data_IF_664844829974
#
_entry.id   IF_664844829974
#
_cell.length_a   1.000
_cell.length_b   1.000
_cell.length_c   1.000
_cell.angle_alpha   90.00
_cell.angle_beta   90.00
_cell.angle_gamma   90.00
#
_symmetry.space_group_name_H-M   'P 1'
#
loop_
_entity.id
_entity.type
_entity.pdbx_description
1 polymer ?
#
# COMPACT_ATOMS: atom_id res chain seq x y z
N UNK A 1 -56.29 -12.18 -0.89
CA UNK A 1 -56.49 -12.73 0.46
C UNK A 1 -57.65 -13.44 -0.18
N UNK A 2 -58.26 -13.89 -1.20
CA UNK A 2 -59.54 -14.76 -1.75
C UNK A 2 -59.37 -16.10 -2.25
N UNK A 3 -58.58 -16.51 -2.65
CA UNK A 3 -58.52 -17.63 -4.36
C UNK A 3 -58.27 -18.91 -3.28
N UNK A 4 -56.70 -18.86 -2.01
CA UNK A 4 -56.25 -19.84 -2.00
C UNK A 4 -57.08 -20.65 -0.82
N UNK A 5 -57.94 -20.61 0.23
CA UNK A 5 -59.01 -20.87 1.08
C UNK A 5 -59.92 -21.89 0.65
N UNK A 6 -60.46 -21.16 -1.04
CA UNK A 6 -61.21 -21.77 -1.44
C UNK A 6 -60.74 -23.25 -2.33
N UNK A 7 -59.62 -23.24 -2.68
CA UNK A 7 -58.64 -24.57 -3.27
C UNK A 7 -58.22 -25.41 -2.19
N UNK A 8 -58.54 -25.00 -1.24
CA UNK A 8 -57.54 -26.18 0.17
C UNK A 8 -58.75 -26.23 0.75
N UNK A 9 -60.39 -25.74 0.61
CA UNK A 9 -61.26 -26.65 1.55
C UNK A 9 -62.13 -27.77 -0.25
N UNK A 10 -61.54 -26.91 -1.22
CA UNK A 10 -62.27 -28.33 -1.43
C UNK A 10 -61.28 -29.56 -1.99
N UNK A 11 -59.94 -29.36 -2.24
CA UNK A 11 -59.01 -30.73 -1.82
C UNK A 11 -59.35 -31.48 -0.58
N UNK A 12 -59.45 -30.58 0.61
CA UNK A 12 -59.54 -31.64 1.64
C UNK A 12 -61.26 -32.33 1.83
N UNK A 13 -62.43 -31.79 1.25
CA UNK A 13 -63.53 -32.56 0.71
C UNK A 13 -63.58 -33.66 0.08
N UNK A 14 -62.71 -33.70 -1.44
CA UNK A 14 -63.08 -34.59 -2.16
C UNK A 14 -61.94 -35.37 -1.09
N UNK A 15 -60.74 -35.54 -0.47
CA UNK A 15 -59.68 -36.76 0.17
C UNK A 15 -60.90 -37.18 1.01
N UNK A 16 -61.70 -36.38 1.42
CA UNK A 16 -62.07 -36.94 2.91
C UNK A 16 -63.45 -37.77 2.43
N UNK A 17 -64.09 -37.65 1.16
CA UNK A 17 -65.18 -38.97 0.80
C UNK A 17 -64.27 -40.13 -0.26
N UNK A 18 -63.32 -39.92 -0.83
CA UNK A 18 -62.25 -40.87 -1.14
C UNK A 18 -61.62 -41.96 -0.16
N UNK A 19 -61.46 -41.47 1.51
CA UNK A 19 -60.97 -42.16 2.32
C UNK A 19 -62.09 -43.05 3.21
N UNK A 20 -63.87 -42.53 2.68
CA UNK A 20 -64.60 -43.17 2.66
C UNK A 20 -64.66 -45.00 2.53
N UNK A 21 -64.27 -44.55 1.06
CA UNK A 21 -64.64 -45.85 -0.14
C UNK A 21 -63.01 -46.84 -0.13
N UNK A 22 -62.26 -46.75 1.09
CA UNK A 22 -61.36 -47.69 0.43
C UNK A 22 -60.78 -48.69 1.41
N UNK A 23 -60.37 -49.54 0.98
CA UNK A 23 -60.51 -50.77 2.12
C UNK A 23 -58.87 -50.80 3.09
N UNK A 24 -58.84 -51.11 4.56
CA UNK A 24 -57.83 -51.37 5.56
C UNK A 24 -56.44 -50.76 4.86
N UNK A 25 -56.16 -51.73 3.74
CA UNK A 25 -54.87 -51.93 3.60
C UNK A 25 -54.48 -50.64 2.61
N UNK A 26 -55.75 -50.06 1.70
CA UNK A 26 -55.14 -48.80 0.99
C UNK A 26 -54.87 -47.64 2.05
N UNK A 27 -56.35 -47.73 2.78
CA UNK A 27 -55.96 -46.67 4.09
C UNK A 27 -54.91 -46.37 4.29
N UNK A 28 -54.00 -47.64 4.96
CA UNK A 28 -52.67 -47.27 5.24
C UNK A 28 -51.80 -47.00 4.77
N UNK A 29 -51.60 -47.09 3.33
CA UNK A 29 -50.55 -46.77 2.17
C UNK A 29 -50.93 -45.05 1.96
N UNK A 30 -52.36 -44.91 1.72
CA UNK A 30 -52.64 -43.31 2.03
C UNK A 30 -52.66 -42.61 2.90
N UNK A 31 -52.05 -43.29 4.25
CA UNK A 31 -51.71 -42.34 5.39
C UNK A 31 -50.33 -42.25 5.40
N UNK A 32 -49.75 -43.05 5.11
CA UNK A 32 -48.07 -42.99 4.78
C UNK A 32 -47.63 -41.96 3.28
N UNK A 33 -48.53 -41.48 2.63
CA UNK A 33 -48.24 -40.95 1.56
C UNK A 33 -48.78 -39.69 2.08
N UNK A 34 -49.66 -39.31 2.48
CA UNK A 34 -49.88 -38.14 3.28
C UNK A 34 -49.16 -37.67 4.44
N UNK A 35 -48.74 -39.06 5.28
CA UNK A 35 -47.46 -38.09 6.39
C UNK A 35 -45.98 -38.16 5.67
N UNK A 36 -45.38 -38.62 4.49
CA UNK A 36 -44.33 -38.37 3.61
C UNK A 36 -44.12 -37.31 3.18
N UNK A 37 -45.64 -36.42 2.30
CA UNK A 37 -45.87 -35.02 1.28
C UNK A 37 -45.68 -34.18 2.69
N UNK A 38 -46.36 -34.17 3.89
CA UNK A 38 -46.54 -32.99 5.06
C UNK A 38 -44.96 -33.14 5.73
N UNK A 39 -43.74 -34.38 5.11
CA UNK A 39 -42.54 -34.27 6.08
C UNK A 39 -41.66 -33.35 5.24
N UNK A 40 -41.97 -33.72 3.79
CA UNK A 40 -41.08 -32.50 2.35
C UNK A 40 -41.70 -31.68 2.64
N UNK A 41 -42.94 -31.17 2.66
CA UNK A 41 -43.54 -29.84 2.63
C UNK A 41 -42.83 -29.35 4.23
N UNK A 42 -42.75 -29.75 5.04
CA UNK A 42 -42.02 -29.06 6.87
C UNK A 42 -40.56 -29.11 6.25
N UNK A 43 -40.31 -30.15 5.35
CA UNK A 43 -38.44 -30.22 5.08
C UNK A 43 -38.40 -28.75 4.11
N UNK A 44 -39.27 -28.40 3.40
CA UNK A 44 -39.36 -27.13 2.63
C UNK A 44 -39.10 -25.85 3.13
N UNK A 45 -40.42 -25.60 4.29
CA UNK A 45 -40.41 -24.28 5.23
C UNK A 45 -39.39 -24.48 6.22
N UNK A 46 -38.60 -25.30 6.28
CA UNK A 46 -37.15 -25.43 7.46
C UNK A 46 -36.11 -24.49 6.29
N UNK A 47 -36.29 -24.32 5.19
CA UNK A 47 -35.42 -23.95 4.69
C UNK A 47 -35.15 -22.40 4.28
N UNK A 48 -36.36 -21.55 4.93
CA UNK A 48 -36.87 -20.07 4.71
C UNK A 48 -36.07 -19.64 5.82
N UNK A 49 -34.87 -19.96 6.15
CA UNK A 49 -34.17 -19.35 7.19
C UNK A 49 -34.00 -17.94 6.40
N UNK A 50 -34.72 -16.71 6.90
CA UNK A 50 -34.30 -15.79 7.04
C UNK A 50 -32.90 -15.30 7.01
N UNK A 51 -31.88 -15.12 5.40
CA UNK A 51 -30.76 -13.96 5.72
C UNK A 51 -31.28 -13.03 6.19
N UNK A 52 -31.24 -12.88 7.62
CA UNK A 52 -30.90 -11.56 8.39
C UNK A 52 -29.76 -11.18 7.58
N UNK A 53 -29.52 -10.13 6.78
CA UNK A 53 -28.26 -9.20 6.16
C UNK A 53 -28.04 -8.82 7.44
N UNK A 54 -27.00 -9.83 7.89
CA UNK A 54 -25.50 -9.13 8.65
C UNK A 54 -25.11 -8.06 8.45
N UNK A 55 -25.68 -7.05 8.27
CA UNK A 55 -24.97 -5.54 8.06
C UNK A 55 -23.85 -6.06 8.27
N UNK A 56 -22.80 -6.15 7.49
CA UNK A 56 -20.75 -6.76 7.52
C UNK A 56 -21.04 -5.11 8.41
N UNK A 57 -20.29 -5.07 9.42
CA UNK A 57 -19.57 -4.20 10.16
C UNK A 57 -18.46 -3.48 8.79
N UNK A 58 -18.81 -2.40 8.49
CA UNK A 58 -17.48 -1.39 7.38
C UNK A 58 -16.27 -2.08 7.86
N UNK A 59 -15.95 -2.75 6.90
CA UNK A 59 -14.18 -3.51 7.01
C UNK A 59 -13.94 -2.12 7.76
N UNK A 60 -12.81 -1.74 8.30
CA UNK A 60 -11.51 -0.84 8.23
C UNK A 60 -11.12 -0.51 7.12
N UNK A 61 -10.68 1.05 7.21
CA UNK A 61 -10.40 1.56 5.47
C UNK A 61 -8.77 2.40 6.53
N UNK A 62 -7.82 2.48 5.64
CA UNK A 62 -6.81 3.39 6.27
C UNK A 62 -5.91 3.31 4.94
N UNK A 63 -5.16 4.62 5.16
CA UNK A 63 -3.83 4.90 4.18
C UNK A 63 -2.93 5.81 5.41
N UNK A 64 -1.68 5.50 4.85
CA UNK A 64 -0.48 5.46 5.60
C UNK A 64 0.72 5.97 4.35
N UNK A 65 1.22 7.21 4.38
CA UNK A 65 2.53 7.91 3.36
C UNK A 65 3.96 8.38 4.29
N UNK A 66 4.87 8.06 3.60
CA UNK A 66 6.06 8.55 4.09
C UNK A 66 6.73 9.43 2.85
N UNK A 67 6.74 10.53 3.05
CA UNK A 67 8.02 11.49 1.98
C UNK A 67 9.35 11.47 2.17
N UNK A 68 9.85 10.07 2.95
CA UNK A 68 11.48 10.28 3.54
C UNK A 68 11.59 10.43 4.64
N UNK A 69 12.57 9.56 5.07
CA UNK A 69 13.64 9.49 6.74
C UNK A 69 14.84 10.26 6.71
N UNK A 70 15.32 10.67 7.79
CA UNK A 70 16.72 11.01 7.41
C UNK A 70 16.89 11.93 8.40
N UNK A 71 17.54 12.97 8.87
CA UNK A 71 18.15 13.91 9.76
C UNK A 71 17.39 15.40 9.21
N UNK A 72 16.05 15.29 9.67
CA UNK A 72 15.12 16.42 9.62
C UNK A 72 14.81 17.00 10.66
N UNK A 73 15.89 18.20 10.76
CA UNK A 73 15.89 18.95 11.99
C UNK A 73 15.13 20.49 12.57
N UNK A 74 14.08 20.64 13.14
CA UNK A 74 14.07 21.60 13.54
C UNK A 74 14.56 22.82 12.73
N UNK A 75 15.57 22.90 13.53
CA UNK A 75 16.77 24.01 13.45
C UNK A 75 17.46 24.51 11.67
N UNK A 76 17.06 23.22 10.92
CA UNK A 76 16.97 23.04 9.50
C UNK A 76 15.78 22.97 8.39
N UNK A 77 14.79 23.75 8.97
CA UNK A 77 13.80 24.18 8.36
C UNK A 77 12.89 25.32 9.05
N UNK A 78 12.84 25.68 7.89
CA UNK A 78 12.16 27.40 7.83
C UNK A 78 10.50 27.12 8.16
N UNK A 79 9.57 27.96 8.81
CA UNK A 79 8.58 27.37 8.60
C UNK A 79 8.06 27.52 7.61
N UNK A 80 8.66 28.27 6.39
CA UNK A 80 7.28 28.12 4.94
C UNK A 80 7.56 26.86 4.38
N UNK A 81 8.95 26.12 4.69
CA UNK A 81 9.12 25.04 3.92
C UNK A 81 8.38 24.30 4.66
N UNK A 82 8.36 23.84 6.05
CA UNK A 82 7.77 23.38 6.88
C UNK A 82 6.13 23.49 6.52
N UNK A 83 5.79 23.76 6.42
CA UNK A 83 4.15 24.33 5.81
C UNK A 83 3.83 23.60 4.51
N UNK A 84 4.59 24.06 3.81
CA UNK A 84 4.75 23.43 2.45
C UNK A 84 4.51 22.22 2.41
N UNK A 85 5.64 21.26 3.20
CA UNK A 85 5.87 19.71 3.15
C UNK A 85 4.43 19.64 3.95
N UNK A 86 3.87 20.01 5.22
CA UNK A 86 2.70 19.99 5.89
C UNK A 86 1.70 19.60 4.49
N UNK A 87 1.54 20.68 3.89
CA UNK A 87 0.64 20.98 2.79
C UNK A 87 0.53 20.01 2.12
N UNK A 88 1.67 19.06 1.40
CA UNK A 88 1.44 18.18 0.12
C UNK A 88 1.33 16.97 1.05
N UNK A 89 1.88 16.55 2.10
CA UNK A 89 1.40 15.60 2.67
C UNK A 89 -0.10 15.41 3.08
N UNK A 90 -0.71 16.33 3.65
CA UNK A 90 -2.09 16.37 3.73
C UNK A 90 -2.86 16.13 2.65
N UNK A 91 -2.29 16.81 1.45
CA UNK A 91 -3.02 16.53 0.48
C UNK A 91 -3.31 15.23 -0.53
N UNK A 92 -1.63 14.65 0.01
CA UNK A 92 -1.22 13.29 -1.30
C UNK A 92 -2.44 12.28 -0.25
N UNK A 93 -2.12 12.30 0.81
CA UNK A 93 -2.74 11.23 2.05
C UNK A 93 -4.26 11.27 2.22
N UNK A 94 -5.14 12.77 1.52
CA UNK A 94 -6.08 13.17 1.53
C UNK A 94 -7.05 12.54 0.29
N UNK A 95 -6.52 12.54 -0.60
CA UNK A 95 -6.45 12.36 -1.90
C UNK A 95 -6.79 10.24 -1.94
N UNK A 96 -6.10 9.81 -1.90
CA UNK A 96 -5.94 8.08 -1.08
C UNK A 96 -6.92 7.77 -0.60
N UNK A 97 -7.33 8.22 0.84
CA UNK A 97 -8.31 8.67 1.58
C UNK A 97 -9.80 8.83 0.94
N UNK A 98 -9.81 9.85 0.29
CA UNK A 98 -11.22 9.75 -0.71
C UNK A 98 -11.31 8.96 -1.90
N UNK A 99 -10.68 8.21 -2.03
CA UNK A 99 -10.52 6.73 -3.14
C UNK A 99 -11.23 5.78 -2.14
N UNK A 100 -10.62 5.38 -1.06
CA UNK A 100 -10.91 4.10 -0.41
C UNK A 100 -12.75 4.84 0.51
N UNK A 101 -12.97 5.59 0.77
CA UNK A 101 -14.04 5.97 1.31
C UNK A 101 -15.20 5.52 0.20
N UNK A 102 -15.29 6.15 -1.01
CA UNK A 102 -15.89 6.04 -2.19
C UNK A 102 -16.18 4.44 -2.88
N UNK A 103 -15.30 3.36 -2.22
CA UNK A 103 -14.91 2.52 -2.33
C UNK A 103 -14.26 1.48 -3.27
N UNK A 104 -13.32 2.82 -3.72
CA UNK A 104 -11.95 2.46 -4.79
C UNK A 104 -11.00 1.54 -3.85
N UNK A 105 -10.21 1.08 -4.69
CA UNK A 105 -9.65 -0.38 -4.55
C UNK A 105 -8.04 0.58 -3.66
N UNK A 106 -7.05 -0.32 -2.68
CA UNK A 106 -6.13 0.17 -2.24
C UNK A 106 -5.06 -0.15 -3.26
N UNK A 107 -5.34 0.04 -4.99
CA UNK A 107 -4.33 -0.08 -5.83
C UNK A 107 -4.59 1.52 -6.10
N UNK A 108 -5.89 1.86 -6.49
CA UNK A 108 -6.20 3.40 -7.26
C UNK A 108 -5.48 4.39 -5.66
N UNK A 109 -6.18 3.71 -4.92
CA UNK A 109 -5.73 5.06 -3.68
C UNK A 109 -3.79 5.17 -3.64
N UNK A 110 -3.30 4.16 -3.70
CA UNK A 110 -1.49 4.17 -3.78
C UNK A 110 -0.75 4.69 -4.70
N UNK A 111 -1.64 4.40 -5.80
CA UNK A 111 -1.26 5.49 -7.28
C UNK A 111 -1.56 6.91 -7.31
N UNK A 112 -2.37 7.06 -7.06
CA UNK A 112 -3.18 8.42 -7.10
C UNK A 112 -2.54 9.31 -5.80
N UNK A 113 -2.09 8.99 -4.76
CA UNK A 113 -1.59 9.21 -3.39
C UNK A 113 -0.18 9.41 -3.78
N UNK A 114 0.83 8.58 -4.85
CA UNK A 114 2.35 8.83 -4.64
C UNK A 114 2.17 9.37 -6.11
N UNK A 115 1.24 9.99 -6.81
CA UNK A 115 1.57 10.60 -8.17
C UNK A 115 1.14 11.98 -7.74
N UNK A 116 0.88 12.52 -6.68
CA UNK A 116 0.73 13.92 -5.86
C UNK A 116 2.38 14.16 -5.14
N UNK A 117 2.64 13.20 -4.80
CA UNK A 117 3.72 13.44 -4.14
C UNK A 117 5.19 13.21 -5.71
N UNK A 118 5.14 12.46 -6.60
CA UNK A 118 5.58 12.25 -7.60
C UNK A 118 5.81 13.74 -8.32
N UNK A 119 4.73 14.56 -8.40
CA UNK A 119 4.76 15.22 -9.07
C UNK A 119 5.13 16.73 -8.27
N UNK A 120 5.48 16.70 -6.85
CA UNK A 120 5.58 17.88 -6.09
C UNK A 120 7.42 17.82 -6.37
N UNK A 121 7.92 18.83 -6.51
CA UNK A 121 9.21 19.25 -6.44
C UNK A 121 9.94 18.93 -5.22
N UNK A 122 9.02 18.47 -4.10
CA UNK A 122 9.49 18.96 -2.34
C UNK A 122 10.28 17.46 -2.34
N UNK A 123 9.81 16.52 -2.50
CA UNK A 123 10.02 15.25 -3.03
C UNK A 123 11.43 14.15 -3.50
N UNK A 124 12.10 13.06 -2.73
CA UNK A 124 12.97 12.61 -4.14
C UNK A 124 12.36 11.26 -4.50
N UNK A 125 11.37 11.69 -5.37
CA UNK A 125 10.09 11.33 -6.52
C UNK A 125 10.34 12.23 -7.56
N UNK A 126 9.70 11.24 -8.62
CA UNK A 126 9.57 12.31 -9.81
C UNK A 126 10.12 13.38 -10.20
N UNK A 127 9.22 14.81 -10.10
CA UNK A 127 9.91 15.98 -10.10
C UNK A 127 10.85 16.39 -9.13
N UNK A 128 11.14 15.77 -8.44
CA UNK A 128 11.84 16.43 -7.16
C UNK A 128 12.90 15.32 -6.82
N UNK A 129 13.19 14.22 -8.00
CA UNK A 129 13.99 13.37 -8.04
C UNK A 129 15.15 14.14 -7.53
N UNK A 130 16.40 13.20 -7.16
CA UNK A 130 18.46 13.84 -6.95
C UNK A 130 18.87 13.40 -7.92
N UNK A 131 20.13 14.10 -8.69
CA UNK A 131 20.58 13.71 -9.74
C UNK A 131 21.91 12.58 -9.41
N UNK A 132 22.18 11.71 -10.07
CA UNK A 132 23.02 10.85 -9.86
C UNK A 132 24.81 11.58 -10.32
N UNK A 133 25.50 10.38 -10.35
CA UNK A 133 27.38 11.61 -10.58
C UNK A 133 27.32 12.07 -12.00
N UNK A 134 26.34 11.42 -13.14
CA UNK A 134 26.54 11.99 -14.36
C UNK A 134 25.37 13.33 -14.61
N UNK A 135 25.07 13.76 -13.33
CA UNK A 135 23.78 14.76 -13.53
C UNK A 135 22.48 14.36 -14.25
N UNK A 136 22.21 13.07 -14.19
CA UNK A 136 21.09 12.68 -14.80
C UNK A 136 20.22 12.49 -14.01
N UNK A 137 18.80 12.17 -14.04
CA UNK A 137 18.05 11.46 -13.40
C UNK A 137 17.86 9.98 -13.36
N UNK A 138 17.72 8.91 -12.32
CA UNK A 138 17.49 7.41 -12.52
C UNK A 138 16.31 7.64 -11.62
N UNK A 139 15.20 7.55 -11.95
CA UNK A 139 14.19 7.09 -11.09
C UNK A 139 13.74 5.19 -11.47
N UNK A 140 13.45 5.07 -9.42
CA UNK A 140 12.78 3.80 -9.15
C UNK A 140 11.74 3.43 -8.57
N UNK A 141 10.65 2.47 -9.09
CA UNK A 141 9.57 2.43 -8.04
C UNK A 141 8.96 0.98 -8.19
N UNK A 142 8.51 0.88 -7.11
CA UNK A 142 7.34 -0.58 -6.97
C UNK A 142 5.76 -0.56 -6.35
N UNK A 143 5.58 -1.77 -6.82
CA UNK A 143 3.89 -1.46 -6.34
C UNK A 143 3.69 -3.08 -6.07
N UNK A 144 3.14 -3.49 -5.39
CA UNK A 144 2.52 -4.67 -4.27
C UNK A 144 1.17 -4.76 -4.35
N UNK A 145 0.18 -5.75 -4.52
CA UNK A 145 -1.30 -5.82 -4.25
C UNK A 145 -0.94 -7.18 -3.08
N UNK A 146 -1.61 -6.90 -2.23
CA UNK A 146 -1.76 -8.21 -0.45
C UNK A 146 -2.50 -9.45 -1.20
N UNK A 147 -3.08 -8.94 -2.19
CA UNK A 147 -4.74 -9.97 -2.10
C UNK A 147 -4.21 -11.47 -2.67
N UNK A 148 -2.84 -10.68 -4.19
CA UNK A 148 -2.48 -11.64 -5.20
C UNK A 148 -1.41 -12.24 -5.09
N UNK A 149 -0.63 -11.40 -4.11
CA UNK A 149 0.52 -10.90 -3.98
C UNK A 149 1.87 -10.61 -5.14
N UNK A 150 0.83 -10.40 -6.07
CA UNK A 150 1.42 -9.75 -7.77
C UNK A 150 2.07 -8.53 -7.64
N UNK A 151 3.17 -8.30 -8.02
CA UNK A 151 4.24 -7.18 -7.74
C UNK A 151 4.78 -6.55 -9.38
N UNK A 152 5.23 -5.54 -9.30
CA UNK A 152 5.40 -4.69 -10.33
C UNK A 152 6.45 -3.77 -10.28
N UNK A 153 7.90 -3.79 -10.46
CA UNK A 153 9.23 -2.85 -10.45
C UNK A 153 9.61 -2.21 -11.50
N UNK A 154 10.25 -0.94 -11.86
CA UNK A 154 10.77 -0.80 -12.84
C UNK A 154 12.04 -0.02 -11.60
N UNK A 155 13.30 -0.12 -12.37
CA UNK A 155 14.66 0.77 -11.72
C UNK A 155 15.09 1.23 -13.27
N UNK A 156 15.70 2.50 -12.98
CA UNK A 156 16.89 3.31 -13.62
C UNK A 156 15.96 4.15 -15.09
N UNK A 157 15.02 3.99 -14.60
CA UNK A 157 13.87 5.06 -15.59
C UNK A 157 14.47 6.76 -15.86
N UNK A 158 14.19 6.96 -17.09
CA UNK A 158 14.30 8.80 -16.91
C UNK A 158 13.91 9.61 -17.82
N UNK A 159 12.61 8.95 -18.04
CA UNK A 159 11.22 9.18 -19.19
C UNK A 159 9.77 9.67 -18.55
N UNK A 160 9.97 8.35 -17.58
CA UNK A 160 8.49 8.00 -17.27
C UNK A 160 7.85 9.21 -15.96
N UNK A 161 6.90 10.15 -16.35
CA UNK A 161 6.40 10.81 -15.66
C UNK A 161 6.30 10.62 -13.98
N UNK A 162 5.53 9.37 -14.15
CA UNK A 162 4.96 8.50 -12.72
C UNK A 162 5.34 7.34 -12.60
N UNK A 163 6.33 7.00 -12.16
CA UNK A 163 7.48 5.64 -12.04
C UNK A 163 6.38 4.67 -11.48
N UNK A 164 5.44 4.90 -10.50
CA UNK A 164 4.80 4.44 -9.93
C UNK A 164 3.50 3.35 -10.74
N UNK A 165 3.22 4.48 -11.78
CA UNK A 165 2.31 3.76 -12.48
C UNK A 165 2.88 2.61 -13.60
N UNK A 166 4.03 3.00 -13.40
CA UNK A 166 5.11 1.92 -14.64
C UNK A 166 5.22 0.38 -13.78
N UNK A 167 5.59 0.87 -12.57
CA UNK A 167 5.43 -0.26 -12.09
C UNK A 167 4.23 -1.00 -11.60
N UNK A 168 3.01 -0.49 -11.39
CA UNK A 168 1.71 -1.47 -12.02
C UNK A 168 1.54 -1.70 -13.23
N UNK A 169 1.85 -1.00 -13.95
CA UNK A 169 1.63 -1.45 -16.05
C UNK A 169 2.45 -2.63 -15.80
N UNK A 170 3.71 -3.16 -15.24
CA UNK A 170 4.80 -4.09 -15.09
C UNK A 170 4.07 -5.31 -14.64
N UNK A 171 3.27 -5.42 -13.52
CA UNK A 171 2.24 -6.33 -13.04
C UNK A 171 1.19 -6.85 -13.87
N UNK A 172 0.37 -5.67 -14.22
CA UNK A 172 -0.50 -6.19 -15.06
C UNK A 172 -0.58 -6.49 -16.55
N UNK A 173 0.35 -5.79 -16.87
CA UNK A 173 0.12 -6.21 -18.31
C UNK A 173 1.65 -6.71 -18.99
N UNK A 174 2.82 -7.22 -18.10
CA UNK A 174 3.87 -8.45 -18.29
C UNK A 174 3.93 -9.62 -17.72
N UNK A 175 4.74 -10.68 -17.78
CA UNK A 175 4.89 -11.70 -17.27
C UNK A 175 6.17 -11.26 -16.52
N UNK A 176 6.49 -10.62 -16.20
CA UNK A 176 7.84 -9.76 -15.90
C UNK A 176 7.37 -9.34 -14.46
N UNK A 177 8.17 -9.71 -13.07
CA UNK A 177 7.85 -8.71 -12.29
C UNK A 177 8.87 -7.35 -11.91
N UNK A 178 9.49 -6.85 -12.79
CA UNK A 178 10.59 -6.00 -13.24
C UNK A 178 11.44 -5.60 -13.99
N UNK A 179 11.30 -4.39 -14.45
CA UNK A 179 11.85 -3.88 -15.73
C UNK A 179 12.98 -3.10 -15.44
N UNK A 180 14.13 -2.63 -16.53
CA UNK A 180 14.98 -1.69 -15.60
C UNK A 180 15.47 -1.02 -16.54
N UNK A 181 15.80 0.40 -16.74
CA UNK A 181 16.46 1.45 -17.70
C UNK A 181 15.50 1.62 -18.98
N UNK A 182 16.61 1.92 -20.18
CA UNK A 182 15.86 2.58 -21.47
C UNK A 182 15.00 1.13 -21.73
N UNK A 183 14.75 -0.09 -21.41
CA UNK A 183 13.78 -1.08 -21.87
C UNK A 183 12.40 -0.94 -21.09
N UNK A 184 12.50 -0.67 -19.59
CA UNK A 184 11.49 0.37 -18.85
C UNK A 184 10.71 1.49 -19.63
N UNK A 185 11.57 2.46 -19.99
CA UNK A 185 11.25 3.38 -20.65
C UNK A 185 10.41 3.27 -21.87
N UNK A 186 10.40 2.17 -22.55
CA UNK A 186 10.15 1.68 -24.38
C UNK A 186 8.69 1.24 -23.84
N UNK A 187 8.65 0.03 -22.95
CA UNK A 187 7.40 -0.67 -21.76
C UNK A 187 6.45 0.51 -21.55
N UNK A 188 7.08 1.34 -20.82
CA UNK A 188 6.19 2.18 -20.41
C UNK A 188 5.20 3.26 -21.48
N UNK A 189 6.24 3.62 -22.37
CA UNK A 189 5.66 4.20 -23.38
C UNK A 189 4.49 3.39 -24.28
N UNK A 190 5.21 2.24 -24.83
CA UNK A 190 3.66 0.86 -25.08
C UNK A 190 2.69 0.83 -24.64
N UNK A 191 2.68 1.04 -23.03
CA UNK A 191 1.58 0.64 -22.54
C UNK A 191 0.43 2.71 -21.92
N UNK A 192 1.19 3.51 -23.39
CA UNK A 192 0.46 4.41 -22.73
C UNK A 192 0.78 5.45 -22.01
N UNK A 193 1.59 5.38 -20.85
CA UNK A 193 2.16 6.06 -19.75
C UNK A 193 2.65 7.56 -20.58
N UNK A 194 2.40 8.87 -19.70
CA UNK A 194 2.83 10.36 -19.88
C UNK A 194 4.89 9.91 -19.89
N UNK A 195 5.07 10.01 -20.97
CA UNK A 195 6.49 10.06 -21.33
C UNK A 195 6.84 11.88 -21.17
N UNK A 196 7.77 12.11 -20.60
CA UNK A 196 8.82 13.55 -20.50
C UNK A 196 10.09 13.75 -20.59
N UNK A 197 10.57 14.87 -21.22
CA UNK A 197 11.95 14.82 -21.59
C UNK A 197 12.57 15.35 -19.97
N UNK A 198 14.13 14.60 -19.55
CA UNK A 198 14.25 14.55 -18.56
C UNK A 198 14.33 15.60 -17.77
N UNK A 199 14.88 16.74 -18.60
CA UNK A 199 14.33 18.37 -17.82
C UNK A 199 13.43 18.41 -17.08
N UNK A 200 12.25 17.74 -17.18
CA UNK A 200 10.84 18.03 -16.42
C UNK A 200 11.22 17.71 -14.92
N UNK A 201 12.17 16.56 -14.28
CA UNK A 201 12.47 16.15 -13.32
C UNK A 201 13.64 16.87 -12.20
N UNK A 202 14.15 18.48 -13.17
CA UNK A 202 15.23 19.21 -12.80
C UNK A 202 15.08 19.98 -11.49
N UNK A 203 15.39 20.22 -10.59
CA UNK A 203 15.04 21.29 -9.22
C UNK A 203 16.46 22.08 -9.42
N UNK A 204 16.43 23.49 -9.17
CA UNK A 204 17.58 24.07 -8.38
C UNK A 204 17.89 23.66 -7.62
N UNK A 205 16.99 23.54 -6.38
CA UNK A 205 17.37 22.71 -5.15
C UNK A 205 18.52 21.27 -5.26
N UNK A 206 18.20 20.22 -5.82
CA UNK A 206 18.83 18.84 -6.62
C UNK A 206 20.09 19.51 -6.56
N UNK A 207 19.90 20.34 -8.18
CA UNK A 207 21.23 20.42 -8.83
C UNK A 207 22.26 21.10 -7.79
N UNK A 208 21.94 21.79 -6.96
CA UNK A 208 22.79 22.74 -5.79
C UNK A 208 23.33 21.50 -5.12
N UNK A 209 22.48 20.67 -4.34
CA UNK A 209 22.46 19.45 -3.54
C UNK A 209 23.46 19.06 -4.34
N UNK A 210 23.73 18.15 -5.28
CA UNK A 210 24.63 17.14 -6.28
C UNK A 210 25.89 17.97 -6.07
N UNK A 211 26.12 19.38 -6.69
CA UNK A 211 27.28 20.17 -6.19
C UNK A 211 27.54 20.06 -4.97
N UNK A 212 26.90 20.88 -3.92
CA UNK A 212 27.34 20.31 -2.58
C UNK A 212 27.98 19.22 -2.30
N UNK A 213 27.23 17.50 -2.71
CA UNK A 213 27.55 16.30 -2.21
C UNK A 213 29.25 16.15 -2.99
N UNK A 214 29.26 16.70 -4.34
CA UNK A 214 30.72 16.51 -5.23
C UNK A 214 31.97 17.56 -4.35
N UNK A 215 31.38 18.17 -4.16
CA UNK A 215 32.40 19.42 -3.99
C UNK A 215 33.32 19.16 -2.24
N UNK A 216 32.11 18.20 -1.12
CA UNK A 216 32.45 17.12 -0.11
C UNK A 216 33.22 16.39 -0.41
N UNK A 217 32.99 15.68 -1.11
CA UNK A 217 34.11 14.38 -1.78
C UNK A 217 35.26 14.76 -2.46
N UNK A 218 35.36 15.80 -2.78
CA UNK A 218 36.86 16.13 -3.08
C UNK A 218 37.64 16.45 -2.00
N UNK A 219 37.03 17.17 -0.93
CA UNK A 219 37.48 17.41 0.37
C UNK A 219 37.66 17.29 1.29
N UNK A 220 37.65 15.31 1.06
CA UNK A 220 37.54 14.63 2.34
C UNK A 220 38.65 14.97 3.27
N UNK A 221 39.88 15.41 3.15
CA UNK A 221 40.68 15.38 4.56
C UNK A 221 40.53 16.51 5.50
N UNK A 222 39.02 17.42 5.42
CA UNK A 222 38.74 18.52 6.65
C UNK A 222 37.44 18.31 6.64
N UNK A 223 36.32 17.90 6.74
CA UNK A 223 35.16 17.41 6.86
C UNK A 223 34.78 17.41 8.19
N UNK A 224 33.90 18.26 8.88
CA UNK A 224 33.57 17.66 10.66
C UNK A 224 32.37 16.72 10.23
N UNK A 225 32.27 15.50 11.70
CA UNK A 225 31.67 15.37 11.68
C UNK A 225 30.08 15.41 11.53
N UNK A 226 29.96 16.13 12.06
CA UNK A 226 28.61 17.17 11.56
C UNK A 226 28.45 17.07 10.08
N UNK A 227 29.40 18.26 9.69
CA UNK A 227 28.99 18.15 7.71
C UNK A 227 29.11 16.70 7.30
N UNK A 228 29.44 15.77 8.00
CA UNK A 228 29.30 14.30 6.99
C UNK A 228 27.98 13.67 7.24
N UNK A 229 27.54 14.51 8.35
CA UNK A 229 26.02 13.78 8.64
C UNK A 229 25.22 14.69 8.29
N UNK A 230 24.81 15.61 8.02
CA UNK A 230 24.34 16.63 7.04
C UNK A 230 24.57 16.22 6.15
N UNK A 231 25.40 15.97 5.03
CA UNK A 231 25.90 15.41 3.31
C UNK A 231 24.98 14.09 3.55
N UNK A 232 25.63 13.40 4.67
CA UNK A 232 24.65 11.80 4.65
C UNK A 232 23.26 12.15 4.27
N UNK A 233 22.90 12.98 4.94
CA UNK A 233 20.99 13.41 5.44
C UNK A 233 20.88 14.07 4.04
N UNK A 234 21.38 14.28 3.15
CA UNK A 234 21.16 15.30 1.87
C UNK A 234 20.97 14.03 0.88
N UNK A 235 21.29 12.41 0.87
CA UNK A 235 21.89 11.45 0.10
C UNK A 235 20.56 11.17 -0.22
N UNK A 236 19.57 10.67 0.96
CA UNK A 236 18.44 9.99 1.32
C UNK A 236 16.92 10.85 0.38
N UNK A 237 16.14 10.05 0.67
CA UNK A 237 14.56 10.34 0.78
C UNK A 237 13.60 9.61 -0.10
N UNK A 238 12.50 9.21 -0.48
CA UNK A 238 11.43 8.29 -1.10
C UNK A 238 10.51 8.34 -0.41
N UNK A 239 9.60 8.42 -1.33
CA UNK A 239 7.83 8.45 -1.34
C UNK A 239 7.22 7.10 -1.58
N UNK A 240 6.25 7.04 0.04
CA UNK A 240 5.85 5.41 -0.19
C UNK A 240 4.42 6.23 0.31
N UNK A 241 3.34 5.02 -0.20
CA UNK A 241 2.11 4.99 0.59
C UNK A 241 1.36 3.28 0.77
N UNK A 242 0.90 3.18 1.68
CA UNK A 242 0.39 1.77 2.32
C UNK A 242 -0.92 1.88 2.26
N UNK A 243 -2.33 0.93 1.57
CA UNK A 243 -3.86 1.68 2.19
C UNK A 243 -4.09 0.10 2.34
N UNK A 244 -5.40 0.79 2.82
CA UNK A 244 -6.48 -1.05 3.09
C UNK A 244 -7.87 -0.37 2.50
N UNK A 245 -8.48 -1.27 1.78
CA UNK A 245 -9.74 -0.78 1.30
C UNK A 245 -10.82 -1.19 2.06
N UNK A 246 -12.09 -0.91 1.64
CA UNK A 246 -13.53 -1.52 1.86
C UNK A 246 -13.96 -3.03 1.69
N UNK A 247 -12.39 -3.78 1.03
CA UNK A 247 -12.90 -4.83 0.69
C UNK A 247 -11.96 -6.07 1.51
N UNK A 248 -10.91 -5.06 2.20
CA UNK A 248 -9.91 -6.07 2.59
C UNK A 248 -8.67 -6.09 2.22
N UNK A 249 -8.57 -6.00 1.03
CA UNK A 249 -7.12 -5.18 0.36
C UNK A 249 -6.40 -4.77 1.05
N UNK A 250 -5.15 -4.90 1.20
CA UNK A 250 -4.09 -4.12 1.04
C UNK A 250 -3.01 -4.16 -0.02
N UNK A 251 -2.81 -2.92 -0.38
CA UNK A 251 -1.46 -2.67 -1.20
C UNK A 251 -0.26 -1.96 -0.71
N UNK A 252 1.04 -1.62 -1.47
CA UNK A 252 2.05 -1.20 -0.75
C UNK A 252 2.84 -0.48 -2.52
N UNK A 253 3.32 0.84 -2.13
CA UNK A 253 3.93 1.77 -3.35
C UNK A 253 5.19 1.88 -2.83
N UNK A 254 5.89 2.42 -3.33
CA UNK A 254 7.09 3.13 -3.20
C UNK A 254 7.86 3.44 -4.42
N UNK A 255 8.26 4.77 -4.30
CA UNK A 255 9.04 5.54 -5.35
C UNK A 255 10.27 6.57 -4.91
N UNK A 256 11.19 6.75 -6.05
CA UNK A 256 12.50 7.40 -5.98
C UNK A 256 13.06 7.36 -7.07
N UNK A 257 13.65 8.98 -7.04
CA UNK A 257 15.61 8.52 -7.13
C UNK A 257 16.83 8.64 -7.02
N UNK A 258 16.51 7.40 -6.28
CA UNK A 258 17.60 6.76 -5.22
C UNK A 258 18.48 7.75 -4.13
N UNK A 259 19.64 8.08 -4.39
CA UNK A 259 20.45 8.45 -3.81
C UNK A 259 21.65 9.48 -4.77
N UNK A 260 21.43 10.72 -3.69
CA UNK A 260 21.97 12.08 -4.49
C UNK A 260 23.35 11.26 -4.67
N UNK A 261 23.99 11.49 -6.23
CA UNK A 261 25.51 11.56 -6.61
C UNK A 261 25.79 9.86 -6.51
N UNK A 262 24.79 9.06 -6.84
CA UNK A 262 25.15 7.67 -6.76
C UNK A 262 25.57 7.81 -8.26
N UNK A 263 26.09 6.40 -8.24
CA UNK A 263 27.49 6.16 -9.25
C UNK A 263 26.44 4.64 -10.25
N UNK A 264 26.97 4.12 -11.12
CA UNK A 264 26.86 2.56 -11.75
C UNK A 264 25.60 2.46 -11.83
N UNK A 265 24.41 3.31 -11.71
CA UNK A 265 22.91 2.47 -11.84
C UNK A 265 22.73 2.23 -10.54
N UNK A 266 23.15 2.59 -9.02
CA UNK A 266 22.71 1.85 -8.14
C UNK A 266 21.49 2.05 -8.12
N UNK A 267 20.86 0.91 -7.10
CA UNK A 267 19.79 0.77 -6.78
C UNK A 267 19.87 0.41 -5.48
N UNK A 268 18.63 1.17 -4.96
CA UNK A 268 18.25 0.94 -3.52
C UNK A 268 17.08 -0.02 -3.05
N UNK A 269 16.72 0.13 -2.25
CA UNK A 269 15.67 -0.69 -1.16
C UNK A 269 14.02 -0.68 -2.33
N UNK A 270 13.86 0.66 -2.86
CA UNK A 270 12.71 0.72 -3.14
C UNK A 270 12.31 0.38 -4.34
N UNK A 271 12.74 -0.12 -5.27
CA UNK A 271 12.00 -1.04 -6.49
C UNK A 271 12.06 -2.71 -6.16
N UNK A 272 12.71 -3.09 -5.02
CA UNK A 272 13.27 -4.51 -4.47
C UNK A 272 12.17 -5.13 -3.78
N UNK A 273 11.22 -5.67 -4.33
CA UNK A 273 9.70 -6.23 -3.27
C UNK A 273 10.62 -7.01 -2.25
N UNK A 274 10.42 -6.99 -1.35
CA UNK A 274 10.22 -7.69 0.06
C UNK A 274 11.52 -6.75 0.97
N UNK A 275 11.90 -5.65 0.32
CA UNK A 275 13.22 -4.72 1.13
C UNK A 275 12.08 -3.42 1.43
N UNK A 276 11.92 -2.43 0.06
CA UNK A 276 11.28 -1.29 0.20
C UNK A 276 9.80 -1.15 -0.09
N UNK A 277 9.49 -2.39 -0.29
CA UNK A 277 7.86 -2.41 -0.83
C UNK A 277 7.54 -3.98 -0.02
N UNK A 278 6.38 -4.09 0.46
CA UNK A 278 5.73 -5.63 0.47
C UNK A 278 4.38 -5.20 0.94
N UNK A 279 3.14 -6.21 0.51
CA UNK A 279 1.90 -6.29 0.58
C UNK A 279 1.19 -7.38 0.73
N UNK A 280 0.59 -7.93 1.88
CA UNK A 280 0.10 -9.26 2.24
C UNK A 280 -1.17 -9.38 2.95
N UNK A 281 -2.28 -9.72 1.99
CA UNK A 281 -3.57 -9.70 2.83
C UNK A 281 -3.79 -10.42 4.57
N UNK A 282 -2.56 -11.32 4.53
CA UNK A 282 -2.80 -11.73 5.46
C UNK A 282 -1.98 -11.48 6.41
N UNK A 283 -1.02 -10.40 6.66
CA UNK A 283 -0.19 -9.38 7.56
C UNK A 283 -0.51 -8.04 7.54
N UNK A 284 0.09 -7.38 6.36
CA UNK A 284 0.17 -6.26 6.41
C UNK A 284 0.98 -5.45 5.28
N UNK A 285 1.01 -4.21 4.88
CA UNK A 285 1.27 -3.41 3.55
C UNK A 285 2.31 -2.35 4.53
N UNK A 286 3.58 -3.14 3.79
CA UNK A 286 4.79 -2.16 3.97
C UNK A 286 5.14 -1.07 2.91
N UNK A 287 5.68 0.12 2.94
CA UNK A 287 6.43 0.63 2.81
C UNK A 287 7.93 1.68 3.25
N UNK A 288 9.22 1.28 2.81
CA UNK A 288 10.43 1.94 3.54
C UNK A 288 11.39 2.80 2.54
N UNK A 289 11.87 3.46 3.30
CA UNK A 289 12.47 4.32 3.37
C UNK A 289 14.01 4.87 4.22
N UNK A 290 15.29 4.61 3.82
CA UNK A 290 16.20 4.96 4.34
C UNK A 290 17.39 4.85 3.45
N UNK A 291 18.92 4.23 4.22
CA UNK A 291 19.60 3.62 3.33
C UNK A 291 19.48 2.60 3.13
N UNK A 292 19.19 2.38 1.72
CA UNK A 292 18.27 1.30 1.07
C UNK A 292 19.40 0.11 0.96
N UNK A 293 20.81 -0.12 0.85
CA UNK A 293 21.87 -1.13 1.45
C UNK A 293 21.12 -2.05 2.38
N UNK A 294 21.56 -1.52 3.57
CA UNK A 294 20.71 -1.95 5.01
C UNK A 294 18.77 -2.54 4.73
N UNK A 295 18.62 -1.96 4.12
CA UNK A 295 16.89 -2.31 4.24
C UNK A 295 17.06 -3.60 3.00
N UNK A 296 17.62 -3.56 1.82
CA UNK A 296 17.93 -4.26 0.80
C UNK A 296 18.88 -6.01 1.52
N UNK A 297 19.76 -5.85 2.72
CA UNK A 297 20.27 -6.53 3.23
C UNK A 297 19.57 -7.20 4.34
N UNK A 298 18.26 -6.94 4.83
CA UNK A 298 17.52 -7.01 5.93
C UNK A 298 16.03 -7.70 5.18
N UNK A 299 15.87 -7.67 3.85
CA UNK A 299 14.56 -7.81 3.35
C UNK A 299 13.49 -6.93 4.41
N UNK A 300 13.68 -5.95 4.68
CA UNK A 300 12.83 -5.04 5.57
C UNK A 300 11.29 -4.79 5.42
N UNK A 301 10.96 -5.24 4.79
CA UNK A 301 8.99 -4.57 4.34
C UNK A 301 8.78 -6.27 4.52
N UNK A 302 9.41 -7.34 4.05
CA UNK A 302 9.18 -9.08 4.44
C UNK A 302 9.73 -9.63 5.57
N UNK A 303 10.22 -9.04 6.25
CA UNK A 303 10.52 -9.71 7.69
C UNK A 303 9.37 -8.70 8.54
N UNK A 304 8.96 -7.01 8.25
CA UNK A 304 8.33 -7.03 9.02
C UNK A 304 6.96 -8.10 8.89
N UNK A 305 6.51 -8.31 8.05
CA UNK A 305 5.80 -9.46 7.88
C UNK A 305 5.77 -10.68 7.97
N UNK A 306 6.87 -11.13 8.26
CA UNK A 306 6.98 -12.58 8.29
C UNK A 306 7.09 -12.80 10.35
N UNK A 307 7.42 -11.79 10.61
CA UNK A 307 7.33 -11.46 12.18
C UNK A 307 5.95 -11.66 12.47
N UNK A 308 5.28 -10.83 12.06
CA UNK A 308 3.59 -11.16 12.35
C UNK A 308 3.54 -12.13 11.97
N UNK A 309 3.15 -12.75 10.85
CA UNK A 309 3.21 -14.30 10.89
C UNK A 309 3.28 -15.64 11.05
N UNK A 310 4.98 -15.39 11.54
CA UNK A 310 5.08 -16.76 12.03
C UNK A 310 5.59 -16.68 13.13
N UNK A 311 5.85 -15.44 14.42
CA UNK A 311 5.39 -14.78 15.75
C UNK A 311 4.20 -14.53 16.05
N UNK A 312 3.12 -14.31 15.38
CA UNK A 312 2.08 -13.37 15.84
C UNK A 312 2.15 -12.62 16.51
N UNK A 313 3.24 -11.02 15.82
CA UNK A 313 3.56 -10.19 16.49
C UNK A 313 2.66 -8.99 15.65
N UNK A 314 2.57 -7.92 16.39
CA UNK A 314 1.74 -6.60 16.08
C UNK A 314 2.29 -6.35 15.24
N UNK A 315 2.19 -5.58 13.93
CA UNK A 315 2.52 -4.03 13.18
C UNK A 315 3.76 -3.44 13.80
N UNK A 316 3.11 -3.24 14.67
CA UNK A 316 3.88 -2.13 15.81
C UNK A 316 5.51 -3.22 16.24
N UNK A 317 5.41 -3.62 17.23
CA UNK A 317 6.31 -4.61 17.95
C UNK A 317 7.39 -5.19 16.35
N UNK A 318 6.76 -5.60 15.26
CA UNK A 318 7.52 -6.36 14.10
C UNK A 318 8.10 -5.32 13.88
N UNK A 319 7.73 -3.99 13.22
CA UNK A 319 8.41 -3.03 13.12
C UNK A 319 9.12 -2.38 13.96
N UNK A 320 8.63 -2.44 14.98
CA UNK A 320 10.24 -1.42 16.29
C UNK A 320 11.45 -2.80 16.36
N UNK A 321 11.24 -3.95 16.25
CA UNK A 321 12.47 -5.05 16.17
C UNK A 321 12.87 -4.62 15.21
N UNK A 322 12.86 -4.73 13.87
CA UNK A 322 13.22 -4.53 12.44
C UNK A 322 14.40 -3.38 12.26
N UNK A 323 13.13 -2.29 12.05
CA UNK A 323 13.76 -0.75 12.63
C UNK A 323 15.02 -0.75 13.57
N UNK A 324 15.06 -1.00 14.79
CA UNK A 324 15.43 -0.18 15.77
C UNK A 324 16.60 -1.36 16.46
N UNK A 325 16.14 -3.21 16.15
CA UNK A 325 17.12 -3.75 16.64
C UNK A 325 17.87 -4.34 14.98
N UNK A 326 17.39 -4.75 14.26
CA UNK A 326 18.12 -5.57 13.36
C UNK A 326 18.64 -4.47 12.40
N UNK A 327 18.20 -3.08 11.44
CA UNK A 327 18.42 -2.54 10.89
C UNK A 327 19.70 -1.96 11.62
N UNK A 328 19.67 -1.14 12.88
CA UNK A 328 20.38 -0.43 13.44
C UNK A 328 21.44 -1.23 13.95
N UNK A 329 21.97 -2.07 14.51
CA UNK A 329 22.56 -3.29 14.75
C UNK A 329 23.80 -3.34 13.88
N UNK A 330 23.26 -3.33 12.19
CA UNK A 330 24.28 -3.28 11.05
C UNK A 330 24.90 -1.74 10.73
N UNK A 331 24.34 -0.76 12.13
CA UNK A 331 24.86 0.53 11.19
C UNK A 331 23.57 1.41 9.85
N UNK A 332 22.57 0.87 10.04
CA UNK A 332 21.60 1.12 8.78
C UNK A 332 20.69 2.34 9.56
N UNK A 333 20.14 3.40 8.88
CA UNK A 333 18.71 4.65 9.38
C UNK A 333 18.16 4.57 8.17
N UNK A 334 16.93 4.95 9.21
CA UNK A 334 15.36 5.09 7.73
C UNK A 334 14.49 5.16 8.76
N UNK A 335 13.40 4.74 8.48
CA UNK A 335 12.11 4.14 8.68
C UNK A 335 11.18 3.51 7.72
N UNK A 336 9.79 3.36 8.41
CA UNK A 336 8.59 2.61 7.87
C UNK A 336 7.75 3.73 7.88
N UNK A 337 6.44 3.00 6.85
CA UNK A 337 5.01 3.15 7.14
C UNK A 337 4.49 1.96 6.80
N UNK A 338 3.34 1.97 7.89
CA UNK A 338 2.86 0.15 7.50
C UNK A 338 1.32 0.41 7.99
N UNK A 339 0.32 -0.40 7.48
CA UNK A 339 -1.08 -1.18 7.67
C UNK A 339 -1.27 -2.41 7.64
N UNK A 340 -1.78 -3.06 9.03
CA UNK A 340 -2.14 -4.47 8.63
C UNK A 340 -3.50 -4.57 8.32
N UNK A 341 -3.99 -5.78 8.02
CA UNK A 341 -5.63 -6.02 7.37
C UNK A 341 -6.81 -5.92 8.59
N UNK A 342 -6.13 -5.36 9.60
CA UNK A 342 -7.12 -4.85 11.40
C UNK A 342 -7.03 -2.85 11.15
N UNK A 343 -6.48 -2.92 9.86
CA UNK A 343 -6.25 -1.06 10.34
C UNK A 343 -5.54 -0.50 10.92
N UNK A 344 -4.57 -1.12 11.97
CA UNK A 344 -3.21 -0.61 12.70
C UNK A 344 -2.40 -0.14 11.90
N UNK A 345 -1.65 0.89 12.60
CA UNK A 345 -1.45 1.53 11.40
C UNK A 345 0.43 1.44 12.48
N UNK A 346 1.69 1.20 11.61
CA UNK A 346 2.94 1.68 12.22
C UNK A 346 3.46 2.42 11.59
N UNK A 347 4.57 3.62 12.22
CA UNK A 347 5.09 4.73 11.68
C UNK A 347 6.76 4.91 12.36
N UNK A 348 7.99 3.61 11.96
CA UNK A 348 8.43 3.33 12.56
C UNK A 348 9.84 4.19 12.07
N UNK A 349 11.03 4.71 12.78
CA UNK A 349 11.80 5.38 12.35
C UNK A 349 13.06 5.56 13.66
N UNK A 350 14.51 4.99 12.75
CA UNK A 350 15.85 5.30 13.69
C UNK A 350 16.09 6.70 13.29
N UNK A 351 15.84 7.25 13.08
CA UNK A 351 16.53 8.87 12.36
C UNK A 351 15.60 10.18 13.20
N UNK A 352 15.66 11.02 13.19
CA UNK A 352 15.55 12.24 13.58
C UNK A 352 14.10 13.11 12.92
N UNK A 353 13.93 12.86 11.98
CA UNK A 353 12.42 13.12 11.30
C UNK A 353 12.42 12.24 10.16
N UNK A 354 10.75 12.12 10.00
CA UNK A 354 9.97 11.32 8.70
C UNK A 354 9.26 12.01 8.63
N UNK A 355 8.72 12.76 7.00
CA UNK A 355 7.86 13.24 6.51
C UNK A 355 6.97 11.75 6.53
N UNK A 356 5.57 11.99 6.96
CA UNK A 356 4.59 11.17 7.31
C UNK A 356 3.28 11.79 7.37
N UNK A 357 2.66 10.85 6.66
CA UNK A 357 0.70 11.45 7.23
C UNK A 357 0.25 9.85 7.28
N UNK A 358 -1.30 10.35 7.85
CA UNK A 358 -2.22 8.82 7.55
C UNK A 358 -3.39 9.98 7.87
N UNK A 359 -4.09 8.44 7.42
CA UNK A 359 -6.13 9.14 7.51
C UNK A 359 -6.14 7.63 8.18
N UNK A 360 -6.71 7.93 9.11
CA UNK A 360 -7.19 6.26 10.01
C UNK A 360 -8.59 5.65 9.51
N UNK A 361 -9.50 4.78 10.47
CA UNK A 361 -10.32 4.12 10.24
C UNK A 361 -11.63 4.72 10.30
N UNK A 362 -11.05 6.19 11.23
CA UNK A 362 -11.96 6.96 11.74
C UNK A 362 -12.06 8.16 10.77
N UNK A 363 -11.19 8.49 9.70
CA UNK A 363 -11.11 9.71 8.71
C UNK A 363 -10.41 10.66 9.68
N UNK A 364 -9.87 10.43 10.75
CA UNK A 364 -8.70 11.39 11.25
C UNK A 364 -7.43 11.35 10.55
N UNK A 365 -7.20 12.63 10.03
CA UNK A 365 -6.30 12.82 9.44
C UNK A 365 -4.96 13.34 10.31
N UNK A 366 -3.57 12.75 9.99
CA UNK A 366 -2.72 13.58 10.99
C UNK A 366 -1.49 13.52 10.13
N UNK A 367 -0.68 14.95 10.42
CA UNK A 367 0.72 15.17 9.62
C UNK A 367 1.76 15.17 10.70
N UNK A 368 3.13 14.49 10.38
CA UNK A 368 3.88 14.28 11.35
C UNK A 368 5.17 14.14 10.54
N UNK A 369 6.06 15.10 11.05
CA UNK A 369 7.78 15.57 10.14
C UNK A 369 8.88 14.85 11.48
N UNK A 370 8.91 15.43 12.74
CA UNK A 370 9.76 15.08 13.45
C UNK A 370 9.39 13.83 14.45
N UNK A 371 10.53 14.05 15.20
CA UNK A 371 10.90 12.30 15.79
C UNK A 371 9.80 12.33 17.43
N UNK A 372 9.62 13.56 17.61
CA UNK A 372 9.02 14.17 19.06
C UNK A 372 7.32 14.31 18.62
N UNK A 373 7.43 14.20 17.57
CA UNK A 373 5.84 14.31 17.54
C UNK A 373 4.49 13.02 17.30
#
# INVERSE_FOLDING_TARGET
>A
MGNEGIVISILINDFAQKKKKLNFKEKKQMQFRVLSIVFVVSMMWACTSSKKENKATPQPIGIVIHGGAGTILRKNMTPEKEAAYRKVLAEAVQVGYEILKKGGSSQEAVEKTIHVMEDSPLFNAGKGAVLNSDETIELDASFMNGATLDAGAISGVRTIKNPISAAIQVMENSPHVMLSGKGADVFASEQGLEIVAPEYFFTERRIQALKRVKESEQKKKETTATEQAFLKNQRYGTVGCVALDQNGNLAAGTSTGGMTNKKWNRIGDAPIIGAGTYANNATCAISATGWGEFFIRSVVAHDISALMEYKGLSIQEASRIVIHEKVASLGGDGGIVGIDNQGNIAMEMNTPGMYRAHVDNNGKQTVKIYKDE
#
